data_IF_240468691559
#
_entry.id   IF_240468691559
#
_cell.length_a   1.000
_cell.length_b   1.000
_cell.length_c   1.000
_cell.angle_alpha   90.00
_cell.angle_beta   90.00
_cell.angle_gamma   90.00
#
_symmetry.space_group_name_H-M   'P 1'
#
loop_
_entity.id
_entity.type
_entity.pdbx_description
1 polymer ?
#
# COMPACT_ATOMS: atom_id res chain seq x y z
N UNK A 1 -11.86 26.70 14.11
CA UNK A 1 -12.54 28.80 13.68
C UNK A 1 -14.31 28.89 13.48
N UNK A 2 -15.16 29.48 14.04
CA UNK A 2 -16.13 29.08 13.83
C UNK A 2 -16.71 30.04 12.89
N UNK A 3 -17.47 29.38 11.61
CA UNK A 3 -18.39 29.54 10.94
C UNK A 3 -19.46 29.77 11.39
N UNK A 4 -19.42 31.03 10.84
CA UNK A 4 -20.85 32.09 11.47
C UNK A 4 -21.54 32.33 10.24
N UNK A 5 -22.67 31.61 9.95
CA UNK A 5 -22.92 31.30 8.69
C UNK A 5 -23.98 32.37 8.53
N UNK A 6 -23.87 33.53 7.92
CA UNK A 6 -24.67 35.07 8.26
C UNK A 6 -25.88 34.25 7.23
N UNK A 7 -27.09 33.63 7.70
CA UNK A 7 -27.99 33.15 6.61
C UNK A 7 -28.64 34.87 5.80
N UNK A 8 -28.90 34.80 4.39
CA UNK A 8 -29.08 36.19 3.67
C UNK A 8 -30.86 35.90 3.98
N UNK A 9 -31.50 36.64 5.09
CA UNK A 9 -32.62 36.82 5.39
C UNK A 9 -33.01 37.54 3.93
N UNK A 10 -34.31 37.06 3.67
CA UNK A 10 -34.68 37.90 2.28
C UNK A 10 -35.11 39.49 2.66
N UNK A 11 -35.19 39.67 1.37
CA UNK A 11 -36.03 41.51 1.41
C UNK A 11 -37.01 41.13 2.32
N UNK A 12 -37.33 41.93 3.07
CA UNK A 12 -38.76 42.28 3.96
C UNK A 12 -39.72 42.50 2.30
N UNK A 13 -40.78 41.52 2.58
CA UNK A 13 -41.58 42.02 1.50
C UNK A 13 -42.94 42.88 1.94
N UNK A 14 -42.51 43.63 0.84
CA UNK A 14 -43.16 44.71 0.85
C UNK A 14 -44.76 44.39 0.66
N UNK A 15 -45.48 44.58 1.95
CA UNK A 15 -47.06 43.85 1.77
C UNK A 15 -47.85 44.84 2.03
N UNK A 16 -48.19 45.73 0.79
CA UNK A 16 -48.92 46.66 0.01
C UNK A 16 -50.11 45.81 -0.96
N UNK A 17 -51.29 45.85 -0.07
CA UNK A 17 -52.56 45.11 -1.49
C UNK A 17 -52.73 46.07 -2.58
N UNK A 18 -53.15 45.37 -3.26
CA UNK A 18 -53.65 45.96 -4.71
C UNK A 18 -54.41 47.07 -4.56
N UNK A 19 -55.26 47.69 -3.74
CA UNK A 19 -56.17 48.55 -3.26
C UNK A 19 -55.67 49.74 -2.67
N UNK A 20 -54.78 49.52 -1.73
CA UNK A 20 -53.63 50.34 -1.14
C UNK A 20 -52.86 51.07 -2.69
N UNK A 21 -52.02 50.56 -3.53
CA UNK A 21 -51.56 50.69 -4.39
C UNK A 21 -52.07 51.36 -5.72
N UNK A 22 -53.71 51.60 -5.69
CA UNK A 22 -54.64 51.92 -6.34
C UNK A 22 -54.27 53.68 -6.17
N UNK A 23 -54.37 53.75 -4.52
CA UNK A 23 -54.94 55.00 -4.24
C UNK A 23 -53.89 55.47 -4.25
N UNK A 24 -52.21 55.50 -4.07
CA UNK A 24 -51.36 56.29 -4.50
C UNK A 24 -51.47 57.29 -5.11
N UNK A 25 -50.92 58.60 -4.94
CA UNK A 25 -50.41 59.62 -5.88
C UNK A 25 -49.43 59.41 -6.88
N UNK A 26 -49.31 59.97 -7.71
CA UNK A 26 -48.13 59.55 -8.74
C UNK A 26 -46.56 59.97 -7.88
N UNK A 27 -46.64 61.19 -6.87
CA UNK A 27 -45.58 61.01 -5.96
C UNK A 27 -45.10 60.01 -5.36
N UNK A 28 -45.48 59.31 -4.51
CA UNK A 28 -46.10 57.99 -4.08
C UNK A 28 -45.69 56.94 -4.49
N UNK A 29 -46.25 57.23 -5.58
CA UNK A 29 -45.82 55.38 -6.28
C UNK A 29 -44.87 55.68 -6.94
N UNK A 30 -43.98 56.97 -7.56
CA UNK A 30 -42.74 57.08 -8.13
C UNK A 30 -41.47 56.41 -6.93
N UNK A 31 -41.77 57.01 -5.21
CA UNK A 31 -41.16 56.37 -4.45
C UNK A 31 -40.90 55.09 -3.98
N UNK A 32 -42.10 54.81 -4.18
CA UNK A 32 -42.64 53.16 -3.97
C UNK A 32 -41.45 52.45 -5.05
N UNK A 33 -41.84 52.74 -6.06
CA UNK A 33 -40.69 51.93 -7.12
C UNK A 33 -39.51 52.01 -7.29
N UNK A 34 -38.79 53.30 -6.72
CA UNK A 34 -37.67 53.88 -6.67
C UNK A 34 -36.85 53.05 -4.99
N UNK A 35 -37.80 53.02 -3.94
CA UNK A 35 -37.42 52.12 -3.32
C UNK A 35 -37.07 50.50 -3.37
N UNK A 36 -38.09 49.66 -4.20
CA UNK A 36 -37.65 48.53 -4.40
C UNK A 36 -36.81 48.25 -5.76
N UNK A 37 -36.85 49.01 -6.58
CA UNK A 37 -35.80 49.12 -7.34
C UNK A 37 -33.89 49.16 -6.82
N UNK A 38 -33.97 50.48 -5.64
CA UNK A 38 -33.00 50.36 -4.74
C UNK A 38 -32.33 48.98 -4.04
N UNK A 39 -33.86 48.47 -3.54
CA UNK A 39 -33.31 47.20 -2.53
C UNK A 39 -33.57 46.04 -3.77
N UNK A 40 -33.41 45.86 -4.85
CA UNK A 40 -33.38 44.96 -5.46
C UNK A 40 -31.76 44.98 -5.80
N UNK A 41 -31.35 46.13 -6.44
CA UNK A 41 -30.04 46.11 -6.54
C UNK A 41 -29.22 46.11 -5.32
N UNK A 42 -29.79 46.52 -4.29
CA UNK A 42 -28.68 45.91 -2.64
C UNK A 42 -28.70 44.57 -2.81
N UNK A 43 -29.82 43.60 -3.10
CA UNK A 43 -29.95 42.39 -2.73
C UNK A 43 -29.25 41.95 -3.83
N UNK A 44 -29.31 42.27 -4.85
CA UNK A 44 -27.82 41.93 -6.50
C UNK A 44 -27.05 41.87 -6.10
N UNK A 45 -26.23 42.73 -5.39
CA UNK A 45 -24.62 42.85 -5.06
C UNK A 45 -24.70 42.24 -4.14
N UNK A 46 -25.43 41.89 -3.03
CA UNK A 46 -24.81 41.24 -1.79
C UNK A 46 -24.73 39.91 -2.76
N UNK A 47 -25.71 39.23 -3.24
CA UNK A 47 -25.95 37.98 -4.00
C UNK A 47 -24.26 37.84 -4.49
N UNK A 48 -23.79 38.31 -5.46
CA UNK A 48 -22.82 38.59 -6.14
C UNK A 48 -21.69 38.35 -5.27
N UNK A 49 -21.34 39.47 -4.14
CA UNK A 49 -20.52 39.43 -3.58
C UNK A 49 -20.06 38.24 -2.89
N UNK A 50 -21.51 37.39 -2.68
CA UNK A 50 -21.17 35.94 -1.74
C UNK A 50 -21.00 35.23 -2.98
N UNK A 51 -21.73 34.79 -3.97
CA UNK A 51 -21.32 34.08 -5.43
C UNK A 51 -19.24 33.95 -5.36
N UNK A 52 -18.68 35.24 -5.37
CA UNK A 52 -17.59 35.68 -5.33
C UNK A 52 -16.91 34.91 -4.19
N UNK A 53 -17.12 35.11 -3.12
CA UNK A 53 -16.40 34.70 -2.48
C UNK A 53 -16.65 33.28 -2.12
N UNK A 54 -17.37 32.66 -2.62
CA UNK A 54 -17.94 30.79 -2.78
C UNK A 54 -16.90 30.88 -3.50
N UNK A 55 -16.67 30.96 -4.35
CA UNK A 55 -15.98 30.39 -6.13
C UNK A 55 -14.53 30.84 -5.87
N UNK A 56 -14.02 31.77 -4.70
CA UNK A 56 -12.59 31.71 -4.30
C UNK A 56 -12.31 30.80 -3.88
N UNK A 57 -13.53 30.39 -2.25
CA UNK A 57 -12.89 29.47 -1.62
C UNK A 57 -13.15 27.50 -2.36
N UNK A 58 -13.71 27.44 -3.57
CA UNK A 58 -13.50 26.54 -4.10
C UNK A 58 -12.33 26.50 -4.96
N UNK A 59 -12.22 27.54 -5.56
CA UNK A 59 -11.05 27.41 -6.22
C UNK A 59 -9.41 27.38 -5.17
N UNK A 60 -9.33 27.68 -4.05
CA UNK A 60 -8.76 27.35 -3.44
C UNK A 60 -8.43 26.05 -2.77
N UNK A 61 -9.74 25.63 -2.28
CA UNK A 61 -9.88 24.04 -2.40
C UNK A 61 -9.36 23.14 -3.65
N UNK A 62 -9.75 23.36 -4.46
CA UNK A 62 -9.41 22.70 -5.79
C UNK A 62 -7.65 22.69 -6.18
N UNK A 63 -7.49 24.09 -5.87
CA UNK A 63 -5.55 23.93 -5.93
C UNK A 63 -5.19 23.07 -4.80
N UNK A 64 -5.50 23.60 -3.76
CA UNK A 64 -4.77 22.29 -2.73
C UNK A 64 -4.90 20.56 -2.85
N UNK A 65 -5.83 20.59 -3.31
CA UNK A 65 -6.53 19.19 -3.67
C UNK A 65 -5.83 18.66 -4.62
N UNK A 66 -5.19 19.55 -5.57
CA UNK A 66 -4.64 18.80 -7.11
C UNK A 66 -2.97 19.21 -6.90
N UNK A 67 -2.40 20.02 -5.54
CA UNK A 67 -1.07 19.68 -5.35
C UNK A 67 -0.78 18.23 -4.21
N UNK A 68 -2.21 17.87 -3.82
CA UNK A 68 -1.87 17.09 -2.65
C UNK A 68 -1.54 15.38 -3.62
N UNK A 69 -2.78 15.34 -4.73
CA UNK A 69 -2.82 14.84 -5.66
C UNK A 69 -1.62 14.53 -6.32
N UNK A 70 -0.62 15.22 -6.74
CA UNK A 70 0.67 15.14 -7.32
C UNK A 70 1.70 14.57 -6.34
N UNK A 71 1.71 15.29 -5.19
CA UNK A 71 2.52 14.62 -4.10
C UNK A 71 2.00 13.46 -3.78
N UNK A 72 0.98 13.31 -3.97
CA UNK A 72 0.82 11.35 -3.00
C UNK A 72 0.50 10.49 -4.78
N UNK A 73 0.52 10.94 -6.36
CA UNK A 73 1.24 10.17 -6.53
C UNK A 73 2.63 9.99 -7.14
N UNK A 74 3.63 10.90 -7.01
CA UNK A 74 4.94 10.97 -6.94
C UNK A 74 5.26 9.90 -5.58
N UNK A 75 4.84 10.45 -4.66
CA UNK A 75 5.22 9.15 -3.78
C UNK A 75 4.93 7.58 -3.63
N UNK A 76 3.39 7.33 -4.47
CA UNK A 76 3.29 5.91 -4.62
C UNK A 76 4.24 5.71 -5.86
N UNK A 77 4.37 6.24 -7.04
CA UNK A 77 5.60 5.97 -7.92
C UNK A 77 6.64 5.84 -7.39
N UNK A 78 6.91 6.09 -5.93
CA UNK A 78 8.44 5.77 -5.54
C UNK A 78 8.16 4.39 -4.44
N UNK A 79 7.23 3.93 -4.12
CA UNK A 79 6.60 2.91 -3.56
C UNK A 79 6.58 1.85 -4.35
N UNK A 80 5.99 1.83 -5.83
CA UNK A 80 6.17 0.90 -6.81
C UNK A 80 7.20 0.20 -7.43
N UNK A 81 8.36 1.53 -7.33
CA UNK A 81 9.73 1.03 -7.28
C UNK A 81 10.88 0.60 -6.93
N UNK A 82 10.37 0.86 -5.57
CA UNK A 82 11.32 -0.20 -4.45
C UNK A 82 11.29 -1.13 -4.28
N UNK A 83 9.48 -1.53 -4.48
CA UNK A 83 9.32 -2.91 -4.36
C UNK A 83 9.82 -3.70 -6.02
N UNK A 84 9.58 -3.15 -6.72
CA UNK A 84 10.19 -3.94 -8.21
C UNK A 84 11.56 -4.32 -7.60
N UNK A 85 12.22 -3.60 -7.54
CA UNK A 85 13.86 -3.56 -6.91
C UNK A 85 14.08 -4.69 -5.67
N UNK A 86 12.72 -4.54 -4.62
CA UNK A 86 13.38 -5.77 -3.99
C UNK A 86 13.16 -6.97 -4.45
N UNK A 87 11.74 -7.54 -5.04
CA UNK A 87 11.55 -8.55 -5.50
C UNK A 87 12.62 -9.11 -6.20
N UNK A 88 12.65 -8.55 -7.12
CA UNK A 88 14.22 -8.73 -7.74
C UNK A 88 15.30 -8.77 -7.41
N UNK A 89 15.86 -8.83 -6.04
CA UNK A 89 16.77 -8.80 -5.71
C UNK A 89 16.63 -10.03 -4.91
N UNK A 90 15.34 -10.14 -4.09
CA UNK A 90 14.60 -11.77 -3.65
C UNK A 90 15.02 -12.74 -4.05
N UNK A 91 14.43 -12.63 -5.72
CA UNK A 91 14.69 -13.58 -6.46
C UNK A 91 16.30 -13.83 -6.71
N UNK A 92 16.57 -13.25 -6.94
CA UNK A 92 18.40 -13.32 -7.58
C UNK A 92 19.05 -13.77 -5.94
N UNK A 93 18.55 -13.59 -4.58
CA UNK A 93 19.27 -14.58 -3.36
C UNK A 93 18.57 -15.56 -3.80
N UNK A 94 17.68 -15.92 -4.00
CA UNK A 94 17.01 -17.15 -3.86
C UNK A 94 17.37 -17.92 -4.37
N UNK A 95 17.53 -17.79 -5.86
CA UNK A 95 17.94 -18.68 -7.24
C UNK A 95 19.64 -18.62 -6.57
N UNK A 96 20.68 -17.89 -5.64
CA UNK A 96 22.02 -18.24 -5.27
C UNK A 96 22.06 -19.48 -3.91
N UNK A 97 20.94 -19.33 -3.56
CA UNK A 97 20.66 -20.12 -2.14
C UNK A 97 20.46 -21.42 -2.15
N UNK A 98 19.69 -21.63 -3.67
CA UNK A 98 18.86 -22.66 -4.24
C UNK A 98 20.18 -23.48 -4.88
N UNK A 99 21.20 -22.89 -5.69
CA UNK A 99 22.30 -23.33 -6.39
C UNK A 99 23.13 -23.92 -5.39
N UNK A 100 23.38 -23.15 -4.05
CA UNK A 100 24.37 -23.23 -3.06
C UNK A 100 23.80 -24.53 -2.50
N UNK A 101 22.64 -24.40 -2.19
CA UNK A 101 22.10 -26.01 -1.32
C UNK A 101 22.08 -27.18 -1.99
N UNK A 102 22.29 -27.37 -3.73
CA UNK A 102 22.88 -27.99 -4.80
C UNK A 102 24.01 -28.51 -4.38
N UNK A 103 25.08 -27.56 -4.23
CA UNK A 103 26.44 -27.48 -4.46
C UNK A 103 26.69 -28.36 -2.87
N UNK A 104 25.99 -28.23 -2.24
CA UNK A 104 26.52 -28.60 -0.60
C UNK A 104 25.96 -30.28 -1.15
N UNK A 105 24.57 -29.93 -1.19
CA UNK A 105 24.21 -31.84 -1.43
C UNK A 105 25.64 -32.79 -2.31
N UNK A 106 25.45 -31.90 -3.29
CA UNK A 106 26.50 -32.47 -4.52
C UNK A 106 27.97 -33.21 -3.52
N UNK A 107 28.43 -31.60 -2.51
CA UNK A 107 29.54 -32.21 -2.02
C UNK A 107 29.32 -33.15 -0.91
N UNK A 108 28.38 -32.97 -0.45
CA UNK A 108 27.91 -34.12 0.50
C UNK A 108 27.78 -35.72 0.15
N UNK A 109 27.17 -35.77 -1.10
CA UNK A 109 27.09 -36.69 -2.04
C UNK A 109 28.81 -37.27 -2.20
N UNK A 110 29.67 -36.62 -2.64
CA UNK A 110 31.53 -36.74 -3.17
C UNK A 110 31.65 -37.05 -1.57
N UNK A 111 31.47 -36.51 -0.30
CA UNK A 111 32.23 -37.06 0.57
C UNK A 111 31.70 -38.37 0.96
N UNK A 112 31.01 -38.91 0.94
CA UNK A 112 30.19 -40.38 1.32
C UNK A 112 30.05 -41.00 0.37
N UNK A 113 30.70 -41.10 -1.16
CA UNK A 113 30.37 -41.76 -1.93
C UNK A 113 31.25 -42.62 -1.68
N UNK A 114 32.30 -43.35 -0.81
CA UNK A 114 32.73 -44.52 0.02
C UNK A 114 32.53 -44.90 0.87
N UNK A 115 31.60 -44.34 1.78
CA UNK A 115 31.32 -44.62 2.86
C UNK A 115 29.83 -45.83 2.76
N UNK A 116 30.24 -46.68 3.60
CA UNK A 116 29.13 -48.08 3.57
C UNK A 116 28.63 -47.63 5.64
N UNK A 117 27.33 -47.48 5.04
CA UNK A 117 26.31 -47.63 6.36
C UNK A 117 26.29 -49.21 7.14
N UNK A 118 27.07 -49.54 8.36
CA UNK A 118 26.70 -50.93 8.72
C UNK A 118 25.53 -50.67 9.86
N UNK A 119 24.36 -51.15 9.44
CA UNK A 119 23.09 -51.30 10.55
C UNK A 119 23.17 -52.53 11.53
N UNK A 120 22.53 -52.66 12.76
CA UNK A 120 22.63 -53.75 13.62
C UNK A 120 23.99 -54.20 14.09
N UNK A 121 24.69 -53.30 14.33
CA UNK A 121 26.20 -53.30 15.19
C UNK A 121 25.46 -53.51 16.95
N UNK A 122 25.99 -54.78 17.47
CA UNK A 122 25.21 -54.83 19.05
C UNK A 122 26.64 -53.38 19.50
N UNK A 123 25.77 -52.93 20.97
CA UNK A 123 26.40 -51.79 21.20
C UNK A 123 27.53 -51.96 22.04
N UNK A 124 28.29 -51.23 21.61
CA UNK A 124 29.88 -51.45 22.40
C UNK A 124 30.84 -52.01 21.84
N UNK A 125 30.53 -52.43 20.25
CA UNK A 125 31.48 -53.01 19.66
C UNK A 125 31.93 -51.65 18.29
N UNK A 126 31.42 -50.93 18.91
CA UNK A 126 31.63 -49.55 18.40
C UNK A 126 33.53 -48.54 18.16
N UNK A 127 33.85 -49.66 19.07
CA UNK A 127 35.53 -48.90 18.87
C UNK A 127 36.30 -49.30 17.85
N UNK A 128 37.07 -48.00 17.00
CA UNK A 128 37.91 -48.32 16.20
C UNK A 128 38.48 -49.45 16.08
N UNK A 129 38.96 -50.55 16.65
CA UNK A 129 40.01 -51.77 17.15
C UNK A 129 38.73 -52.60 16.66
N UNK A 130 37.75 -52.57 17.15
CA UNK A 130 36.85 -53.51 17.02
C UNK A 130 35.81 -53.38 15.92
N UNK A 131 35.59 -52.33 15.17
CA UNK A 131 35.14 -52.09 13.81
C UNK A 131 35.52 -51.89 12.58
N UNK A 132 37.22 -52.27 12.36
CA UNK A 132 37.87 -53.22 11.67
C UNK A 132 37.44 -54.95 11.74
N UNK A 133 38.05 -55.19 13.12
CA UNK A 133 37.60 -56.81 13.48
C UNK A 133 36.10 -56.91 12.87
N UNK A 134 35.14 -56.38 13.16
CA UNK A 134 33.82 -56.73 13.12
C UNK A 134 33.81 -56.39 11.16
N UNK A 135 34.10 -55.63 10.48
CA UNK A 135 34.20 -55.36 9.37
C UNK A 135 34.74 -56.45 8.72
N UNK A 136 35.56 -56.99 8.52
CA UNK A 136 36.68 -58.22 8.17
C UNK A 136 35.75 -59.30 8.29
N UNK A 137 35.22 -59.68 10.15
CA UNK A 137 34.18 -60.84 9.81
C UNK A 137 33.05 -60.62 8.71
N UNK A 138 32.32 -59.71 9.30
CA UNK A 138 31.14 -59.43 8.15
C UNK A 138 32.14 -59.82 6.56
N UNK A 139 33.32 -59.43 6.19
CA UNK A 139 33.05 -60.09 4.33
C UNK A 139 33.30 -61.41 4.37
N UNK A 140 34.44 -61.70 5.30
CA UNK A 140 34.31 -63.04 5.23
C UNK A 140 33.28 -64.05 5.96
N UNK A 141 32.27 -63.60 5.93
CA UNK A 141 31.15 -64.38 6.25
C UNK A 141 29.93 -64.45 5.35
N UNK A 142 30.16 -62.87 4.74
CA UNK A 142 28.73 -62.86 3.72
C UNK A 142 29.49 -62.78 2.42
N UNK A 143 30.55 -62.56 2.20
CA UNK A 143 31.30 -62.08 0.76
C UNK A 143 32.59 -62.98 0.96
N UNK A 144 32.58 -64.42 0.64
CA UNK A 144 33.73 -65.06 0.40
C UNK A 144 34.88 -65.01 -0.38
N UNK A 145 34.15 -65.05 -2.00
CA UNK A 145 34.73 -64.29 -2.72
C UNK A 145 35.97 -63.28 -2.86
N UNK A 146 34.79 -62.36 -2.31
CA UNK A 146 36.04 -60.57 -1.72
C UNK A 146 36.85 -61.20 -0.85
N UNK A 147 36.46 -61.80 0.17
CA UNK A 147 37.79 -61.79 0.75
C UNK A 147 38.75 -62.84 0.57
N UNK A 148 38.72 -63.46 -0.10
CA UNK A 148 40.07 -64.01 -0.99
C UNK A 148 40.51 -63.13 -2.03
N UNK A 149 40.65 -61.97 -2.46
CA UNK A 149 40.93 -61.10 -3.55
C UNK A 149 41.77 -59.82 -2.42
N UNK A 150 41.09 -59.77 -1.06
CA UNK A 150 41.36 -58.61 -0.06
C UNK A 150 42.67 -58.81 0.57
N UNK A 151 42.87 -60.72 0.73
CA UNK A 151 43.96 -61.37 1.68
C UNK A 151 44.28 -60.82 2.71
N UNK A 152 42.71 -60.95 3.79
CA UNK A 152 42.52 -60.70 4.92
C UNK A 152 42.46 -61.40 6.08
#
# INVERSE_FOLDING_TARGET
MAQTKEQTKAPEQIQLSNKEIASLSDTQFKALVISMLTELAKYGRKLEEKMKATLSEIKENVQGINSDGKETGTQINGVDQKEERNNQTEKNEETKIQKNEERLRNLQDIFKHSNIQIIRVPEGEEKDQQVEKLSEQIIKESFPNLAKEIDF
#
